data_IF_874128458201
#
_entry.id   IF_874128458201
#
_cell.length_a   1.000
_cell.length_b   1.000
_cell.length_c   1.000
_cell.angle_alpha   90.00
_cell.angle_beta   90.00
_cell.angle_gamma   90.00
#
_symmetry.space_group_name_H-M   'P 1'
#
loop_
_entity.id
_entity.type
_entity.pdbx_description
1 polymer ?
#
# COMPACT_ATOMS: atom_id res chain seq x y z
N UNK A 1 43.76 6.32 -5.91
CA UNK A 1 44.16 7.09 -5.86
C UNK A 1 43.42 8.67 -5.83
N UNK A 2 44.05 9.37 -5.57
CA UNK A 2 43.66 11.18 -4.73
C UNK A 2 42.97 12.01 -6.19
N UNK A 3 42.07 12.87 -5.43
CA UNK A 3 41.24 13.92 -6.56
C UNK A 3 42.52 14.71 -6.73
N UNK A 4 43.55 14.82 -6.06
CA UNK A 4 44.69 15.90 -6.43
C UNK A 4 45.53 15.25 -7.64
N UNK A 5 45.53 14.05 -7.50
CA UNK A 5 46.60 13.39 -8.99
C UNK A 5 45.38 13.63 -10.01
N UNK A 6 44.10 13.47 -9.68
CA UNK A 6 43.14 13.24 -11.15
C UNK A 6 43.55 14.72 -11.66
N UNK A 7 43.08 15.59 -10.70
CA UNK A 7 42.94 17.22 -11.01
C UNK A 7 44.53 17.36 -12.35
N UNK A 8 45.35 16.75 -11.63
CA UNK A 8 46.86 17.02 -12.31
C UNK A 8 47.11 15.85 -13.48
N UNK A 9 46.13 15.63 -13.75
CA UNK A 9 46.44 14.29 -15.04
C UNK A 9 44.80 14.47 -15.88
N UNK A 10 43.45 14.75 -15.22
CA UNK A 10 42.46 15.16 -16.56
C UNK A 10 42.09 16.19 -16.82
N UNK A 11 42.95 17.33 -15.34
CA UNK A 11 42.12 18.44 -15.69
C UNK A 11 40.84 18.97 -15.33
N UNK A 12 40.69 19.76 -15.99
CA UNK A 12 38.73 20.04 -15.97
C UNK A 12 37.86 19.25 -16.19
N UNK A 13 37.89 18.09 -17.50
CA UNK A 13 37.48 16.90 -17.23
C UNK A 13 37.40 15.87 -15.49
N UNK A 14 38.49 16.30 -14.72
CA UNK A 14 37.79 15.61 -13.82
C UNK A 14 36.54 16.43 -13.14
N UNK A 15 36.33 17.13 -13.16
CA UNK A 15 35.30 18.25 -12.67
C UNK A 15 34.05 18.14 -13.44
N UNK A 16 34.16 17.47 -14.40
CA UNK A 16 32.67 17.25 -14.97
C UNK A 16 31.70 16.45 -13.71
N UNK A 17 30.25 16.73 -13.72
CA UNK A 17 29.73 15.86 -12.96
C UNK A 17 28.84 14.28 -14.24
N UNK A 18 29.61 13.60 -13.54
CA UNK A 18 29.02 11.71 -14.23
C UNK A 18 28.14 11.40 -13.54
N UNK A 19 27.18 12.04 -12.77
CA UNK A 19 25.59 11.34 -12.64
C UNK A 19 25.00 10.95 -13.81
N UNK A 20 24.82 10.02 -13.69
CA UNK A 20 24.00 9.52 -14.50
C UNK A 20 22.34 9.26 -14.08
N UNK A 21 22.40 10.29 -13.41
CA UNK A 21 20.51 10.22 -12.47
C UNK A 21 20.67 9.54 -11.62
N UNK A 22 19.28 9.03 -11.01
CA UNK A 22 18.90 8.00 -10.35
C UNK A 22 17.92 6.93 -11.29
N UNK A 23 19.21 5.97 -11.59
CA UNK A 23 18.36 4.52 -12.06
C UNK A 23 17.53 3.46 -11.29
N UNK A 24 16.84 4.12 -10.36
CA UNK A 24 15.74 3.04 -9.86
C UNK A 24 15.50 3.54 -8.44
N UNK A 25 14.34 2.92 -8.36
CA UNK A 25 13.04 4.05 -7.43
C UNK A 25 14.14 3.59 -6.19
N UNK A 26 14.25 4.08 -5.33
CA UNK A 26 14.61 3.40 -3.84
C UNK A 26 13.52 3.51 -2.50
N UNK A 27 12.73 4.32 -2.65
CA UNK A 27 11.59 4.43 -1.62
C UNK A 27 10.55 3.27 -2.27
N UNK A 28 10.06 3.67 -3.70
CA UNK A 28 9.06 2.40 -4.03
C UNK A 28 9.60 1.15 -4.35
N UNK A 29 9.85 0.42 -3.29
CA UNK A 29 10.23 -0.72 -3.50
C UNK A 29 9.07 -1.32 -4.08
N UNK A 30 9.18 -2.68 -4.65
CA UNK A 30 8.29 -4.01 -4.67
C UNK A 30 6.99 -3.69 -3.91
N UNK A 31 7.09 -3.59 -2.76
CA UNK A 31 6.68 -4.11 -1.81
C UNK A 31 5.78 -2.88 -1.13
N UNK A 32 6.00 -1.67 -1.52
CA UNK A 32 5.65 -0.23 -0.99
C UNK A 32 4.75 -0.42 -2.84
N UNK A 33 5.28 -0.82 -3.77
CA UNK A 33 4.30 -0.43 -5.05
C UNK A 33 3.03 -1.67 -4.90
N UNK A 34 3.62 -2.89 -4.09
CA UNK A 34 1.87 -3.97 -3.94
C UNK A 34 0.94 -3.18 -3.27
N UNK A 35 0.92 -2.26 -1.89
CA UNK A 35 0.40 -1.79 -0.98
C UNK A 35 0.36 -0.99 -1.31
N UNK A 36 0.51 -0.16 -2.46
CA UNK A 36 0.02 1.53 -3.24
C UNK A 36 -1.61 1.12 -4.09
N UNK A 37 -0.70 -0.32 -5.18
CA UNK A 37 -2.39 -0.73 -5.62
C UNK A 37 -3.19 -1.53 -5.00
N UNK A 38 -2.98 -1.99 -3.64
CA UNK A 38 -4.11 -2.85 -2.95
C UNK A 38 -4.73 -1.60 -2.29
N UNK A 39 -4.24 -0.49 -1.35
CA UNK A 39 -4.73 0.70 -0.91
C UNK A 39 -5.27 1.26 -2.14
N UNK A 40 -4.91 1.61 -3.23
CA UNK A 40 -6.06 2.15 -4.40
C UNK A 40 -7.18 1.37 -4.81
N UNK A 41 -7.24 0.10 -4.95
CA UNK A 41 -8.42 -0.83 -5.49
C UNK A 41 -9.41 -0.52 -4.14
N UNK A 42 -8.70 -0.60 -3.14
CA UNK A 42 -10.12 -0.64 -1.60
C UNK A 42 -10.24 0.47 -1.65
N UNK A 43 -10.08 1.61 -1.73
CA UNK A 43 -10.70 2.95 -1.58
C UNK A 43 -11.53 3.23 -2.95
N UNK A 44 -11.24 2.87 -4.09
CA UNK A 44 -11.86 3.28 -5.61
C UNK A 44 -13.45 1.89 -5.46
N UNK A 45 -12.82 0.72 -5.05
CA UNK A 45 -13.84 -0.06 -5.28
C UNK A 45 -15.54 0.34 -4.40
N UNK A 46 -15.18 0.76 -2.94
CA UNK A 46 -16.44 0.79 -2.56
C UNK A 46 -16.82 2.32 -3.04
N UNK A 47 -16.05 3.15 -3.02
CA UNK A 47 -16.45 4.46 -3.09
C UNK A 47 -16.14 5.44 -3.95
N UNK A 48 -15.21 4.88 -4.97
CA UNK A 48 -14.82 5.81 -5.92
C UNK A 48 -13.36 6.70 -5.59
N UNK A 49 -13.53 6.52 -4.26
CA UNK A 49 -12.39 7.39 -3.83
C UNK A 49 -11.16 6.82 -3.79
N UNK A 50 -10.11 7.51 -4.25
CA UNK A 50 -8.71 7.31 -3.98
C UNK A 50 -7.65 8.60 -3.78
N UNK A 51 -7.57 9.47 -3.03
CA UNK A 51 -6.68 10.27 -2.76
C UNK A 51 -5.19 10.24 -2.72
N UNK A 52 -4.18 11.08 -3.09
CA UNK A 52 -2.55 11.29 -2.78
C UNK A 52 -1.96 11.36 -1.13
N UNK A 53 -3.32 11.85 -0.71
CA UNK A 53 -3.28 12.12 0.91
C UNK A 53 -3.80 10.85 1.57
N UNK A 54 -4.79 10.33 1.61
CA UNK A 54 -5.57 9.02 2.18
C UNK A 54 -4.31 8.16 1.97
N UNK A 55 -4.01 7.54 0.63
CA UNK A 55 -2.84 6.62 0.56
C UNK A 55 -1.55 6.90 1.23
N UNK A 56 -0.98 8.01 1.34
CA UNK A 56 0.23 8.39 2.07
C UNK A 56 -0.31 8.03 3.70
N UNK A 57 -1.26 8.44 4.00
CA UNK A 57 -1.88 7.74 5.50
C UNK A 57 -1.86 6.11 5.66
N UNK A 58 -1.82 5.71 4.49
CA UNK A 58 -2.50 4.43 4.80
C UNK A 58 -1.01 3.15 4.50
N UNK A 59 -0.17 4.12 3.67
CA UNK A 59 1.19 3.36 3.61
C UNK A 59 2.37 3.75 4.77
N UNK A 60 2.11 5.29 5.32
CA UNK A 60 3.00 5.51 6.87
C UNK A 60 2.71 4.63 7.50
N UNK A 61 1.01 4.16 7.60
CA UNK A 61 0.56 3.11 8.99
C UNK A 61 0.95 1.57 8.33
N UNK A 62 1.07 1.10 7.10
CA UNK A 62 1.29 -0.16 7.01
C UNK A 62 2.51 -0.64 6.20
N UNK A 63 3.26 0.61 6.08
CA UNK A 63 4.74 0.19 5.77
C UNK A 63 5.72 0.74 6.02
N UNK A 64 5.45 2.01 7.36
CA UNK A 64 6.45 2.16 7.96
C UNK A 64 7.00 3.82 7.12
N UNK A 65 6.46 3.89 6.37
CA UNK A 65 7.25 5.12 5.31
C UNK A 65 6.10 6.34 5.07
N UNK A 66 6.80 7.45 5.23
CA UNK A 66 6.37 8.67 5.12
C UNK A 66 6.74 8.94 3.35
N UNK A 67 5.50 8.94 2.89
CA UNK A 67 5.56 9.71 1.15
C UNK A 67 5.16 10.83 1.53
N UNK A 68 5.51 11.75 0.27
CA UNK A 68 4.32 12.73 0.13
C UNK A 68 3.62 12.56 -0.88
N UNK A 69 2.19 13.35 -1.05
CA UNK A 69 1.15 12.58 -1.89
C UNK A 69 1.58 12.91 -2.91
N UNK A 70 2.27 14.30 -3.53
CA UNK A 70 2.75 14.55 -4.85
C UNK A 70 3.87 12.84 -5.85
N UNK A 71 4.90 12.67 -4.59
CA UNK A 71 5.63 11.15 -5.31
C UNK A 71 4.56 10.13 -5.60
N UNK A 72 3.31 10.00 -4.41
CA UNK A 72 2.46 8.58 -4.75
C UNK A 72 1.91 9.19 -6.03
N UNK A 73 1.38 10.51 -5.96
CA UNK A 73 0.21 10.62 -7.77
C UNK A 73 1.04 10.55 -8.92
N UNK A 74 2.74 10.47 -8.73
CA UNK A 74 3.11 10.66 -9.43
C UNK A 74 3.85 8.56 -10.25
N UNK A 75 3.55 7.83 -8.66
CA UNK A 75 3.36 6.56 -9.17
C UNK A 75 2.36 6.35 -9.48
N UNK A 76 1.30 6.83 -9.37
CA UNK A 76 -0.19 6.12 -9.61
C UNK A 76 -0.38 6.35 -11.58
N UNK A 77 0.43 7.37 -11.75
CA UNK A 77 0.31 7.79 -13.02
C UNK A 77 1.17 6.58 -13.69
N UNK A 78 2.74 6.26 -13.41
CA UNK A 78 3.39 5.58 -13.94
C UNK A 78 2.74 4.39 -13.90
N UNK A 79 2.11 3.75 -12.67
CA UNK A 79 1.71 2.79 -12.76
C UNK A 79 0.12 2.03 -13.36
N UNK A 80 -0.01 3.28 -14.26
CA UNK A 80 -1.44 3.56 -15.00
C UNK A 80 -2.86 3.22 -14.67
N UNK A 81 -2.74 3.14 -13.01
CA UNK A 81 -3.77 3.07 -12.15
C UNK A 81 -4.95 3.82 -12.70
N UNK A 82 -4.27 5.53 -12.51
CA UNK A 82 -4.98 7.13 -12.79
C UNK A 82 -5.79 6.71 -13.69
N UNK A 83 -5.95 5.47 -15.03
CA UNK A 83 -6.49 5.22 -16.35
C UNK A 83 -7.90 4.48 -15.79
N UNK A 84 -7.47 3.38 -15.00
CA UNK A 84 -8.33 2.38 -14.62
C UNK A 84 -9.11 2.93 -13.87
N UNK A 85 -8.97 3.77 -13.27
CA UNK A 85 -9.91 4.30 -11.79
C UNK A 85 -11.12 3.88 -11.93
N UNK A 86 -11.96 4.19 -12.98
CA UNK A 86 -13.46 4.80 -13.74
C UNK A 86 -14.20 3.29 -13.90
N UNK A 87 -12.69 2.43 -14.85
CA UNK A 87 -13.74 1.40 -15.50
C UNK A 87 -13.21 -0.30 -14.30
N UNK A 88 -12.24 0.19 -13.50
CA UNK A 88 -12.26 -1.04 -12.30
C UNK A 88 -13.28 -1.42 -11.40
N UNK A 89 -14.31 -0.72 -10.73
CA UNK A 89 -15.30 -1.40 -10.09
C UNK A 89 -16.20 -1.89 -10.91
N UNK A 90 -16.42 -2.07 -12.33
CA UNK A 90 -17.32 -2.48 -13.33
C UNK A 90 -16.66 -3.50 -13.54
N UNK A 91 -15.33 -4.22 -13.31
CA UNK A 91 -14.70 -5.14 -13.46
C UNK A 91 -14.45 -6.39 -12.27
N UNK A 92 -14.69 -5.77 -11.05
CA UNK A 92 -14.58 -6.42 -9.59
C UNK A 92 -15.84 -6.29 -8.88
N UNK A 93 -16.46 -7.65 -8.97
CA UNK A 93 -17.50 -7.87 -8.31
C UNK A 93 -17.20 -7.77 -6.56
N UNK A 94 -17.47 -6.34 -6.44
CA UNK A 94 -17.71 -5.61 -4.81
C UNK A 94 -18.93 -6.29 -4.52
N UNK A 95 -18.89 -7.19 -3.16
CA UNK A 95 -20.31 -7.71 -2.59
C UNK A 95 -20.15 -6.94 -0.96
N UNK A 96 -21.08 -5.88 -0.74
CA UNK A 96 -21.14 -5.63 0.34
C UNK A 96 -21.35 -6.86 1.38
N UNK A 97 -20.83 -7.62 1.87
CA UNK A 97 -20.94 -8.34 3.33
C UNK A 97 -21.25 -7.59 4.36
N UNK A 98 -22.38 -7.32 4.96
CA UNK A 98 -22.55 -6.60 6.44
C UNK A 98 -22.85 -8.48 6.83
N UNK A 99 -21.70 -8.33 7.99
CA UNK A 99 -21.62 -9.21 9.04
C UNK A 99 -22.56 -8.66 10.00
N UNK A 100 -23.37 -9.50 10.99
CA UNK A 100 -24.61 -9.26 12.16
C UNK A 100 -23.47 -9.57 13.38
N UNK A 101 -22.75 -8.35 13.72
CA UNK A 101 -22.08 -8.33 15.37
C UNK A 101 -23.07 -8.67 16.18
N UNK A 102 -22.65 -9.59 16.86
CA UNK A 102 -23.17 -10.02 18.30
C UNK A 102 -22.63 -9.15 19.37
N UNK A 103 -22.68 -8.12 19.36
CA UNK A 103 -22.19 -6.93 20.44
C UNK A 103 -22.76 -7.75 22.12
N UNK A 104 -21.27 -8.26 22.50
CA UNK A 104 -21.59 -8.12 24.00
C UNK A 104 -20.93 -6.71 24.38
N UNK A 105 -21.23 -5.68 24.79
CA UNK A 105 -20.99 -4.40 25.15
C UNK A 105 -20.68 -3.69 24.43
N UNK A 106 -21.01 -2.26 24.50
CA UNK A 106 -21.29 -0.67 23.73
C UNK A 106 -19.66 -0.38 23.21
N UNK A 107 -19.51 -0.63 21.97
CA UNK A 107 -18.54 0.30 21.01
C UNK A 107 -18.44 0.15 19.46
N UNK A 108 -19.63 0.81 18.88
CA UNK A 108 -19.28 0.42 17.67
C UNK A 108 -18.11 0.97 16.48
N UNK A 109 -17.42 -0.11 15.89
CA UNK A 109 -16.41 -0.49 15.33
C UNK A 109 -16.50 -0.92 14.34
N UNK A 110 -17.16 -0.05 13.02
CA UNK A 110 -17.87 -0.82 11.79
C UNK A 110 -16.13 -1.21 11.01
N UNK A 111 -15.80 -3.01 11.04
CA UNK A 111 -14.62 -3.24 10.42
C UNK A 111 -14.94 -3.22 9.27
N UNK A 112 -14.60 -2.46 8.03
CA UNK A 112 -14.79 -2.80 6.45
C UNK A 112 -14.00 -3.68 6.02
N UNK A 113 -13.79 -5.07 5.73
CA UNK A 113 -13.50 -5.64 4.90
C UNK A 113 -13.21 -7.07 4.77
N UNK A 114 -14.18 -7.88 3.83
CA UNK A 114 -13.57 -9.28 4.06
C UNK A 114 -13.96 -9.82 2.21
N UNK A 115 -13.43 -10.30 1.35
CA UNK A 115 -13.63 -11.31 0.35
C UNK A 115 -14.20 -12.92 0.22
N UNK A 116 -14.81 -12.99 -0.38
CA UNK A 116 -15.27 -14.29 -0.56
C UNK A 116 -15.48 -14.64 -1.75
N UNK A 117 -14.10 -15.74 -1.82
CA UNK A 117 -13.89 -16.44 -3.20
C UNK A 117 -15.15 -17.38 -3.45
N UNK A 118 -16.22 -17.70 -4.82
CA UNK A 118 -16.83 -18.11 -5.31
C UNK A 118 -16.84 -19.68 -5.31
N UNK A 119 -17.93 -20.38 -4.42
CA UNK A 119 -17.48 -22.01 -4.45
C UNK A 119 -17.34 -22.78 -3.12
N UNK A 120 -16.48 -22.17 -1.90
CA UNK A 120 -16.55 -22.62 -0.83
C UNK A 120 -17.31 -22.67 0.23
N UNK A 121 -17.89 -23.71 0.64
CA UNK A 121 -18.78 -24.23 1.46
C UNK A 121 -17.77 -24.29 3.33
N UNK A 122 -18.74 -23.17 4.21
CA UNK A 122 -18.22 -22.53 5.37
C UNK A 122 -17.59 -24.06 6.02
N UNK A 123 -16.16 -23.99 6.42
CA UNK A 123 -15.76 -24.75 7.31
C UNK A 123 -15.36 -23.75 8.67
N UNK A 124 -16.37 -23.65 9.95
CA UNK A 124 -15.96 -22.80 11.12
C UNK A 124 -14.78 -23.20 11.56
N UNK A 125 -13.97 -22.39 12.21
CA UNK A 125 -12.47 -22.35 12.37
C UNK A 125 -12.97 -22.54 13.88
N UNK A 126 -13.02 -23.88 14.73
CA UNK A 126 -13.74 -24.17 15.69
C UNK A 126 -12.28 -23.66 17.22
N UNK A 127 -12.48 -22.55 17.26
CA UNK A 127 -11.52 -21.71 18.37
C UNK A 127 -11.45 -22.48 19.28
N UNK A 128 -9.70 -22.93 19.73
CA UNK A 128 -9.92 -23.72 20.85
C UNK A 128 -9.57 -23.08 22.08
N UNK A 129 -11.00 -23.34 22.81
CA UNK A 129 -10.82 -22.65 24.36
C UNK A 129 -9.51 -23.17 24.98
N UNK A 130 -8.98 -22.42 25.31
CA UNK A 130 -8.23 -21.98 26.31
C UNK A 130 -8.33 -21.64 27.58
N UNK A 131 -9.09 -22.76 28.38
CA UNK A 131 -9.92 -22.13 29.78
C UNK A 131 -8.49 -21.36 30.44
N UNK A 132 -8.50 -19.88 31.43
CA UNK A 132 -7.88 -19.69 32.36
C UNK A 132 -7.64 -20.72 33.30
N UNK A 133 -7.25 -21.17 34.02
CA UNK A 133 -6.78 -22.01 35.05
C UNK A 133 -6.82 -20.98 36.07
N UNK A 134 -7.83 -20.52 36.93
CA UNK A 134 -7.51 -20.15 38.29
C UNK A 134 -6.80 -20.72 39.54
N UNK A 135 -5.97 -19.71 40.23
CA UNK A 135 -5.15 -19.90 41.21
C UNK A 135 -5.62 -19.54 42.13
N UNK A 136 -6.33 -21.19 42.54
CA UNK A 136 -6.40 -20.66 44.17
C UNK A 136 -4.85 -21.17 45.01
#
# INVERSE_FOLDING_TARGET
MSLALRLNTEDVPALIDKREGQKQEYRFIPEVKAELIQQFVLGIVPDGRASGKLLAEHLRERCELVLCERSIRDQLVKLGLSRIKKSLPDRLPYESVSYPIRNTTDSVLSVHCGYRLPGTLYVPLQGRTTQPSALK
#
